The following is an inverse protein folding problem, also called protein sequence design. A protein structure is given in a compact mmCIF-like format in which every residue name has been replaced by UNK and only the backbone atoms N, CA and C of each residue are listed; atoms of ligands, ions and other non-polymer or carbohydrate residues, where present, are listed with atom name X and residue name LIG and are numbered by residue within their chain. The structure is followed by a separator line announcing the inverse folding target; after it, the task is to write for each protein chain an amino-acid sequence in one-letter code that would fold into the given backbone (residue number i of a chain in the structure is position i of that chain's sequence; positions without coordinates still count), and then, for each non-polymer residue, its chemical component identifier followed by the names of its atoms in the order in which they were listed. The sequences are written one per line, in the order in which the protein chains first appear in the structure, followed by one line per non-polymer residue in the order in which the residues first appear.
data_IF_695099791401
#
_entry.id   IF_695099791401
#
_cell.length_a   1.000
_cell.length_b   1.000
_cell.length_c   1.000
_cell.angle_alpha   90.00
_cell.angle_beta   90.00
_cell.angle_gamma   90.00
#
_symmetry.space_group_name_H-M   'P 1'
#
loop_
_entity.id
_entity.type
_entity.pdbx_description
1 polymer ?
#
# COMPACT_ATOMS: atom_id res chain seq x y z
N UNK A 1 -1.58 -21.95 -14.17
CA UNK A 1 -0.67 -22.27 -12.37
C UNK A 1 -0.60 -20.98 -12.38
N UNK A 2 0.19 -20.29 -12.73
CA UNK A 2 1.18 -19.45 -12.21
C UNK A 2 0.08 -18.05 -12.22
N UNK A 3 -0.26 -17.73 -13.61
CA UNK A 3 -1.34 -16.95 -13.55
C UNK A 3 -2.90 -16.83 -13.09
N UNK A 4 -3.07 -17.82 -12.63
CA UNK A 4 -4.35 -18.33 -11.94
C UNK A 4 -4.08 -18.30 -10.32
N UNK A 5 -2.68 -18.17 -9.94
CA UNK A 5 -2.50 -17.35 -8.51
C UNK A 5 -1.90 -15.98 -9.10
N UNK A 6 -1.68 -15.64 -9.71
CA UNK A 6 -1.52 -14.17 -9.65
C UNK A 6 -3.04 -13.64 -9.73
N UNK A 7 -3.76 -13.94 -10.67
CA UNK A 7 -5.18 -13.58 -10.12
C UNK A 7 -5.54 -13.64 -8.80
N UNK A 8 -5.46 -14.85 -7.87
CA UNK A 8 -6.25 -15.18 -6.71
C UNK A 8 -5.83 -14.14 -6.03
N UNK A 9 -4.15 -13.63 -6.00
CA UNK A 9 -3.76 -12.69 -5.02
C UNK A 9 -4.08 -11.27 -5.52
N UNK A 10 -4.43 -11.06 -6.73
CA UNK A 10 -5.19 -9.46 -7.09
C UNK A 10 -6.60 -9.51 -6.71
N UNK A 11 -7.62 -10.58 -6.52
CA UNK A 11 -8.66 -10.34 -5.90
C UNK A 11 -8.71 -10.50 -4.75
N UNK A 12 -7.84 -10.99 -3.97
CA UNK A 12 -7.95 -10.37 -2.75
C UNK A 12 -7.38 -9.51 -2.25
N UNK A 13 -7.29 -8.58 -2.68
CA UNK A 13 -6.61 -7.03 -2.73
C UNK A 13 -7.98 -6.47 -3.16
N UNK A 14 -8.20 -5.23 -2.10
CA UNK A 14 -9.53 -4.79 -2.19
C UNK A 14 -9.27 -3.58 -3.22
N UNK A 15 -8.14 -2.67 -3.66
CA UNK A 15 -7.84 -1.65 -4.76
C UNK A 15 -7.66 -2.87 -5.83
N UNK A 16 -8.02 -4.18 -6.23
CA UNK A 16 -7.53 -4.64 -7.47
C UNK A 16 -6.81 -4.73 -8.31
N UNK A 17 -5.72 -4.57 -7.36
CA UNK A 17 -4.68 -4.32 -8.07
C UNK A 17 -3.07 -4.72 -7.52
N UNK A 18 -2.02 -4.86 -7.87
CA UNK A 18 -0.87 -4.98 -7.18
C UNK A 18 0.04 -3.69 -7.07
N UNK A 19 0.48 -3.84 -5.99
CA UNK A 19 1.46 -2.58 -5.44
C UNK A 19 1.84 -2.27 -6.40
N UNK A 20 3.08 -1.23 -6.98
CA UNK A 20 4.15 -0.93 -7.65
C UNK A 20 5.31 -0.08 -6.14
N UNK A 21 6.18 0.30 -7.07
CA UNK A 21 7.24 0.99 -6.48
C UNK A 21 6.56 2.22 -5.92
N UNK A 22 6.14 2.92 -6.40
CA UNK A 22 5.45 4.23 -6.72
C UNK A 22 4.61 4.81 -5.60
N UNK A 23 3.66 3.68 -5.32
CA UNK A 23 2.85 3.59 -4.01
C UNK A 23 3.05 3.72 -2.21
N UNK A 24 4.29 3.41 -2.27
CA UNK A 24 5.14 3.29 -1.58
C UNK A 24 6.08 4.57 -1.25
N UNK A 25 6.83 5.10 -2.26
CA UNK A 25 7.72 6.25 -2.88
C UNK A 25 6.84 7.59 -2.45
N UNK A 26 5.25 7.69 -2.94
CA UNK A 26 4.41 8.38 -2.48
C UNK A 26 4.21 8.48 -1.11
N UNK A 27 3.66 7.68 -0.37
CA UNK A 27 3.47 7.75 1.35
C UNK A 27 4.68 7.98 1.77
N UNK A 28 5.84 7.70 1.11
CA UNK A 28 7.70 8.26 1.69
C UNK A 28 7.59 9.59 1.85
N UNK A 29 6.80 10.14 0.55
CA UNK A 29 7.19 11.30 0.40
C UNK A 29 6.39 12.44 1.29
N UNK A 30 5.12 11.46 1.37
CA UNK A 30 3.66 12.25 2.28
C UNK A 30 4.30 12.65 3.56
N UNK A 31 4.94 11.43 4.12
CA UNK A 31 5.81 11.42 5.63
C UNK A 31 6.88 11.89 5.89
N UNK A 32 7.87 12.15 4.75
CA UNK A 32 8.81 13.50 4.73
C UNK A 32 8.42 15.02 4.46
N UNK A 33 7.07 15.08 4.27
CA UNK A 33 6.74 16.61 3.87
C UNK A 33 5.92 17.23 4.96
N UNK A 34 6.08 18.49 4.95
CA UNK A 34 5.30 19.16 6.10
C UNK A 34 3.76 18.84 6.14
N UNK A 35 3.26 18.09 5.30
CA UNK A 35 1.95 17.48 5.22
C UNK A 35 1.41 16.62 6.61
N UNK A 36 2.34 15.85 7.00
CA UNK A 36 2.40 15.17 7.83
C UNK A 36 3.00 15.72 9.40
N UNK A 37 3.62 16.40 9.57
CA UNK A 37 3.92 17.64 10.51
C UNK A 37 3.77 17.52 11.93
N UNK A 38 2.11 16.82 12.03
CA UNK A 38 1.93 16.31 13.55
C UNK A 38 1.80 15.03 13.57
N UNK A 39 2.31 14.32 12.51
CA UNK A 39 2.26 12.72 12.75
C UNK A 39 3.57 11.88 12.99
N UNK A 40 3.51 11.24 14.62
CA UNK A 40 5.05 10.57 15.11
C UNK A 40 4.49 9.50 15.87
N UNK A 41 4.89 8.14 15.42
CA UNK A 41 4.69 7.11 16.11
C UNK A 41 3.89 6.09 15.46
N UNK A 42 3.39 6.56 14.21
CA UNK A 42 2.12 5.86 13.42
C UNK A 42 3.33 5.00 12.75
N UNK A 43 2.11 3.43 11.90
CA UNK A 43 2.98 2.90 11.10
C UNK A 43 1.72 3.68 9.99
N UNK A 44 2.01 3.76 8.53
CA UNK A 44 0.82 3.80 7.55
C UNK A 44 0.80 2.04 6.26
N UNK A 45 -0.13 1.79 6.66
CA UNK A 45 -0.18 0.96 5.79
C UNK A 45 0.05 1.62 4.16
N UNK A 46 0.75 0.63 3.00
CA UNK A 46 0.68 0.84 1.88
C UNK A 46 0.56 -1.07 1.28
N UNK A 47 -0.85 -1.36 1.31
CA UNK A 47 -1.09 -2.88 0.97
C UNK A 47 -1.99 -2.50 0.54
N UNK A 48 -2.99 -1.72 -0.36
CA UNK A 48 -4.23 -2.09 -1.12
C UNK A 48 -5.11 -1.97 -0.51
N UNK A 49 -5.05 -2.34 1.00
CA UNK A 49 -6.57 -3.00 1.20
C UNK A 49 -6.09 -4.88 2.30
N UNK A 50 -5.18 -5.05 1.51
CA UNK A 50 -5.08 -6.73 1.76
C UNK A 50 -5.29 -6.79 3.98
N UNK A 51 -4.60 -5.92 4.45
CA UNK A 51 -4.83 -5.58 6.18
C UNK A 51 -5.05 -4.70 6.47
N UNK A 52 -5.48 -4.62 7.43
CA UNK A 52 -6.49 -3.50 8.70
C UNK A 52 -5.12 -3.68 9.78
N UNK A 53 -5.14 -2.77 10.19
CA UNK A 53 -4.47 -2.56 11.67
C UNK A 53 -4.95 -2.23 12.44
#
# INVERSE_FOLDING_TARGET
MQDERRHAIIDAIPLGRLGNAQDVANAALFLASDLSSYLTGITLDVNGGMLIH
#
